data_IF_854155254006
#
_entry.id   IF_854155254006
#
_cell.length_a   1.000
_cell.length_b   1.000
_cell.length_c   1.000
_cell.angle_alpha   90.00
_cell.angle_beta   90.00
_cell.angle_gamma   90.00
#
_symmetry.space_group_name_H-M   'P 1'
#
loop_
_entity.id
_entity.type
_entity.pdbx_description
1 polymer ?
#
# COMPACT_ATOMS: atom_id res chain seq x y z
N UNK A 1 -2.83 10.04 -3.53
CA UNK A 1 -3.84 9.34 -3.53
C UNK A 1 -4.88 8.98 -3.58
N UNK A 2 -4.98 8.20 -3.98
CA UNK A 2 -6.52 7.95 -4.70
C UNK A 2 -7.14 7.39 -3.55
N UNK A 3 -8.29 8.25 -2.78
CA UNK A 3 -9.09 7.54 -1.64
C UNK A 3 -10.03 6.80 -2.41
N UNK A 4 -10.66 6.01 -1.57
CA UNK A 4 -11.70 4.12 -1.81
C UNK A 4 -12.84 5.47 -2.64
N UNK A 5 -13.45 6.46 -2.42
CA UNK A 5 -14.24 7.07 -3.08
C UNK A 5 -13.80 7.11 -4.74
N UNK A 6 -12.94 7.83 -4.84
CA UNK A 6 -12.69 7.69 -6.23
C UNK A 6 -12.25 6.95 -7.20
N UNK A 7 -11.31 5.67 -6.28
CA UNK A 7 -11.30 4.48 -7.20
C UNK A 7 -12.83 3.75 -7.63
N UNK A 8 -13.88 3.81 -6.62
CA UNK A 8 -14.93 3.48 -6.53
C UNK A 8 -15.57 4.35 -8.04
N UNK A 9 -15.87 5.60 -7.70
CA UNK A 9 -16.54 6.56 -9.31
C UNK A 9 -15.60 5.77 -10.40
N UNK A 10 -14.35 5.85 -10.29
CA UNK A 10 -13.59 5.23 -11.66
C UNK A 10 -14.39 3.78 -12.04
N UNK A 11 -14.26 3.13 -11.21
CA UNK A 11 -14.62 1.56 -11.62
C UNK A 11 -15.88 1.65 -12.14
N UNK A 12 -17.13 2.33 -11.05
CA UNK A 12 -18.60 2.53 -11.75
C UNK A 12 -18.98 3.20 -13.29
N UNK A 13 -17.99 4.11 -13.20
CA UNK A 13 -17.62 4.65 -15.01
C UNK A 13 -17.38 4.02 -16.10
N UNK A 14 -16.10 3.24 -15.82
CA UNK A 14 -15.52 2.26 -16.78
C UNK A 14 -16.62 0.87 -16.85
N UNK A 15 -17.24 0.33 -16.34
CA UNK A 15 -18.82 -0.76 -15.45
C UNK A 15 -19.74 0.07 -16.03
N UNK A 16 -20.02 0.98 -16.61
CA UNK A 16 -21.42 1.67 -16.63
C UNK A 16 -22.56 1.39 -16.10
N UNK A 17 -21.87 1.45 -14.47
CA UNK A 17 -22.57 1.29 -13.33
C UNK A 17 -23.60 2.11 -12.35
N UNK A 18 -24.50 2.24 -12.43
CA UNK A 18 -25.09 3.58 -11.65
C UNK A 18 -25.21 2.69 -10.17
N UNK A 19 -25.33 4.19 -8.95
CA UNK A 19 -25.74 3.58 -7.83
C UNK A 19 -26.52 2.72 -7.17
N UNK A 20 -27.76 2.77 -8.25
CA UNK A 20 -28.44 2.04 -8.13
C UNK A 20 -28.44 0.31 -8.26
N UNK A 21 -28.02 -0.01 -9.18
CA UNK A 21 -27.51 -1.21 -9.90
C UNK A 21 -26.38 -1.61 -8.74
N UNK A 22 -25.70 -0.77 -8.71
CA UNK A 22 -24.13 -1.39 -7.54
C UNK A 22 -24.84 -1.47 -5.87
N UNK A 23 -26.37 -0.96 -5.95
CA UNK A 23 -27.07 -1.24 -4.76
C UNK A 23 -27.46 -2.41 -4.50
N UNK A 24 -28.24 -2.77 -5.71
CA UNK A 24 -28.75 -4.21 -5.83
C UNK A 24 -28.02 -5.17 -5.86
N UNK A 25 -26.90 -5.42 -6.55
CA UNK A 25 -25.49 -6.02 -6.86
C UNK A 25 -24.95 -6.73 -5.00
N UNK A 26 -25.02 -5.44 -4.51
CA UNK A 26 -23.98 -5.17 -3.24
C UNK A 26 -24.78 -6.21 -2.01
N UNK A 27 -26.26 -5.74 -2.31
CA UNK A 27 -27.37 -6.38 -1.31
C UNK A 27 -27.43 -4.83 -0.34
N UNK A 28 -27.36 -3.61 -0.29
CA UNK A 28 -27.50 -2.55 0.30
C UNK A 28 -28.11 -1.51 -0.21
N UNK A 29 -28.45 -0.39 0.52
CA UNK A 29 -29.16 0.62 0.23
C UNK A 29 -28.58 1.81 -0.76
N UNK A 30 -29.99 2.20 -1.83
CA UNK A 30 -29.04 3.22 -2.19
C UNK A 30 -28.64 4.31 -1.97
N UNK A 31 -28.58 5.17 -0.75
CA UNK A 31 -28.20 5.93 0.36
C UNK A 31 -26.81 5.43 0.48
N UNK A 32 -26.17 4.37 0.89
CA UNK A 32 -25.68 3.91 1.54
C UNK A 32 -24.23 3.49 0.32
N UNK A 33 -24.77 3.50 -0.64
CA UNK A 33 -23.82 3.74 -1.95
C UNK A 33 -23.56 5.23 -2.31
N UNK A 34 -24.86 5.74 -2.75
CA UNK A 34 -24.70 7.58 -2.85
C UNK A 34 -23.30 7.91 -1.10
N UNK A 35 -22.91 7.57 -0.60
CA UNK A 35 -22.67 8.09 0.68
C UNK A 35 -20.80 7.31 0.25
N UNK A 36 -20.91 6.28 0.13
CA UNK A 36 -19.90 5.49 -0.56
C UNK A 36 -19.14 6.21 -1.68
N UNK A 37 -20.07 6.47 -2.78
CA UNK A 37 -19.68 7.33 -3.99
C UNK A 37 -19.16 8.70 -3.78
N UNK A 38 -19.79 9.38 -2.99
CA UNK A 38 -19.22 11.01 -2.47
C UNK A 38 -17.83 10.92 -1.27
N UNK A 39 -17.91 9.90 -0.41
CA UNK A 39 -17.21 9.91 0.76
C UNK A 39 -17.00 10.38 1.91
N UNK A 40 -18.83 10.21 2.31
CA UNK A 40 -19.20 10.56 3.46
C UNK A 40 -19.04 9.50 4.48
N UNK A 41 -19.38 8.32 4.13
CA UNK A 41 -19.03 6.86 4.77
C UNK A 41 -18.27 6.20 4.38
N UNK A 42 -17.72 5.25 4.98
CA UNK A 42 -16.96 4.05 4.49
C UNK A 42 -17.58 2.73 4.35
N UNK A 43 -17.54 1.91 3.33
CA UNK A 43 -18.40 0.83 3.34
C UNK A 43 -18.05 -0.54 4.60
N UNK A 44 -18.98 -1.45 5.61
CA UNK A 44 -18.47 -2.47 6.16
C UNK A 44 -17.73 -3.57 5.27
N UNK A 45 -16.82 -4.20 6.46
CA UNK A 45 -16.21 -5.03 5.45
C UNK A 45 -16.54 -6.06 4.64
N UNK A 46 -17.82 -6.22 4.65
CA UNK A 46 -18.42 -7.85 4.05
C UNK A 46 -19.02 -6.77 2.83
N UNK A 47 -19.52 -5.85 2.77
CA UNK A 47 -19.67 -4.50 1.40
C UNK A 47 -18.38 -4.85 0.82
N UNK A 48 -17.17 -3.93 1.23
CA UNK A 48 -16.36 -3.71 0.74
C UNK A 48 -15.77 -4.94 0.13
N UNK A 49 -15.92 -6.62 0.13
CA UNK A 49 -15.65 -7.78 -0.17
C UNK A 49 -16.69 -8.09 -1.37
N UNK A 50 -17.89 -7.26 -1.55
CA UNK A 50 -18.52 -7.65 -1.97
C UNK A 50 -18.37 -6.64 -3.22
N UNK A 51 -18.34 -5.41 -3.15
CA UNK A 51 -17.68 -4.38 -4.23
C UNK A 51 -16.58 -4.86 -5.02
N UNK A 52 -15.64 -5.61 -4.05
CA UNK A 52 -14.28 -5.94 -5.06
C UNK A 52 -14.59 -7.25 -5.73
N UNK A 53 -16.14 -8.08 -4.81
CA UNK A 53 -16.32 -9.09 -6.54
C UNK A 53 -16.93 -8.76 -7.25
N UNK A 54 -17.72 -7.42 -7.15
CA UNK A 54 -18.80 -6.74 -8.49
C UNK A 54 -17.60 -6.44 -9.57
N UNK A 55 -16.62 -5.85 -9.00
CA UNK A 55 -15.85 -5.28 -10.22
C UNK A 55 -14.98 -6.19 -10.66
N UNK A 56 -14.44 -7.38 -9.87
CA UNK A 56 -12.97 -8.61 -10.34
C UNK A 56 -11.94 -7.68 -9.76
N UNK A 57 -12.07 -6.75 -8.40
CA UNK A 57 -10.91 -6.26 -7.92
C UNK A 57 -10.17 -6.58 -6.54
N UNK A 58 -8.98 -6.49 -6.73
CA UNK A 58 -8.52 -6.52 -5.01
C UNK A 58 -9.29 -5.51 -3.79
N UNK A 59 -9.10 -6.02 -2.86
CA UNK A 59 -9.81 -4.94 -1.93
C UNK A 59 -8.14 -3.80 -1.46
N UNK A 60 -7.30 -4.06 -1.86
CA UNK A 60 -6.04 -3.25 -1.87
C UNK A 60 -6.62 -2.38 -2.94
N UNK A 61 -6.50 -2.91 -4.23
CA UNK A 61 -6.78 -1.87 -4.82
C UNK A 61 -8.10 -0.77 -4.71
N UNK A 62 -9.15 -1.08 -4.12
CA UNK A 62 -10.23 -0.26 -3.74
C UNK A 62 -9.73 0.53 -2.76
N UNK A 63 -8.83 0.53 -1.76
CA UNK A 63 -8.08 1.20 -0.75
C UNK A 63 -6.99 1.97 -1.12
N UNK A 64 -6.83 1.98 -2.77
CA UNK A 64 -5.66 2.79 -2.57
C UNK A 64 -4.18 2.32 -2.03
N UNK A 65 -3.94 0.70 -2.10
CA UNK A 65 -2.81 0.29 -1.45
C UNK A 65 -1.96 -0.40 -2.53
N UNK A 66 -2.42 -0.63 -3.40
CA UNK A 66 -1.69 -1.20 -4.67
C UNK A 66 -0.41 0.05 -4.80
N UNK A 67 -0.52 0.91 -4.87
CA UNK A 67 0.46 2.36 -5.00
C UNK A 67 1.15 2.38 -3.85
N UNK A 68 1.07 1.58 -2.89
CA UNK A 68 1.90 1.25 -1.98
C UNK A 68 2.75 -0.17 -1.89
N UNK A 69 4.03 0.18 -3.03
CA UNK A 69 5.14 -0.63 -3.24
C UNK A 69 5.59 -1.30 -1.86
N UNK A 70 5.05 -1.74 -0.57
CA UNK A 70 5.46 -2.40 1.01
C UNK A 70 6.07 -3.55 0.50
N UNK A 71 4.99 -4.17 -0.30
CA UNK A 71 6.00 -5.23 -0.83
C UNK A 71 7.37 -5.19 -1.73
N UNK A 72 7.71 -4.23 -2.51
CA UNK A 72 9.18 -4.27 -2.98
C UNK A 72 10.18 -4.08 -1.54
N UNK A 73 9.82 -3.44 -0.52
CA UNK A 73 10.93 -3.23 0.24
C UNK A 73 11.30 -4.32 1.14
N UNK A 74 10.20 -5.40 0.90
CA UNK A 74 9.90 -6.73 1.66
C UNK A 74 11.04 -7.55 0.82
N UNK A 75 10.27 -7.76 -0.75
CA UNK A 75 11.09 -8.83 -1.74
C UNK A 75 11.96 -8.35 -2.59
N UNK A 76 12.36 -6.90 -2.82
CA UNK A 76 13.48 -6.54 -4.11
C UNK A 76 14.42 -6.21 -3.15
N UNK A 77 14.21 -5.76 -1.86
CA UNK A 77 15.18 -4.89 -1.34
C UNK A 77 15.31 -3.41 -1.92
N UNK A 78 16.10 -2.84 -0.87
CA UNK A 78 16.47 -1.20 -0.56
C UNK A 78 17.79 -0.91 -0.63
N UNK A 79 18.49 0.19 -1.30
CA UNK A 79 19.60 0.42 -1.72
C UNK A 79 20.19 0.53 -0.51
N UNK A 80 20.96 1.04 0.35
CA UNK A 80 21.06 1.66 1.38
C UNK A 80 21.93 2.73 1.43
N UNK A 81 21.65 3.58 2.32
CA UNK A 81 22.23 4.97 2.39
C UNK A 81 23.45 5.04 3.02
N UNK A 82 24.44 5.95 2.59
CA UNK A 82 26.02 5.68 3.47
C UNK A 82 25.47 7.92 4.01
N UNK A 83 26.71 7.65 5.01
CA UNK A 83 26.66 9.32 5.73
C UNK A 83 27.69 9.89 4.80
N UNK A 84 28.41 9.69 4.00
CA UNK A 84 29.72 9.71 4.03
C UNK A 84 30.63 8.55 2.84
N UNK A 85 31.81 8.70 2.56
CA UNK A 85 33.04 8.03 1.99
C UNK A 85 33.90 7.24 3.00
N UNK A 86 33.93 7.80 4.28
CA UNK A 86 35.36 7.87 5.01
C UNK A 86 34.73 6.07 5.68
N UNK A 87 35.70 5.41 6.26
CA UNK A 87 35.68 4.05 6.56
C UNK A 87 34.77 3.99 7.65
N UNK A 88 34.89 4.51 8.36
CA UNK A 88 33.89 4.95 9.72
C UNK A 88 32.56 5.57 9.85
N UNK A 89 32.39 5.65 8.27
CA UNK A 89 30.45 6.02 8.16
C UNK A 89 29.36 5.20 8.23
N UNK A 90 28.31 5.73 8.79
CA UNK A 90 27.81 4.78 9.03
C UNK A 90 26.96 4.50 7.47
N UNK A 91 26.38 2.89 7.87
CA UNK A 91 25.63 2.50 6.69
C UNK A 91 24.05 2.80 7.52
N UNK A 92 23.24 3.59 6.61
CA UNK A 92 21.78 3.26 7.57
C UNK A 92 20.33 2.58 6.39
N UNK A 93 19.42 2.02 7.20
CA UNK A 93 17.98 2.44 6.53
C UNK A 93 17.36 3.71 5.92
N UNK A 94 17.10 3.31 4.65
CA UNK A 94 17.01 4.41 3.80
C UNK A 94 15.42 4.96 3.95
N UNK A 95 14.40 3.73 4.95
CA UNK A 95 13.13 4.05 5.38
C UNK A 95 12.67 4.77 6.54
N UNK A 96 13.75 3.96 7.46
CA UNK A 96 13.70 4.34 8.89
C UNK A 96 14.99 5.57 9.30
N UNK A 97 15.97 5.47 8.63
CA UNK A 97 17.20 6.12 9.01
C UNK A 97 18.10 5.64 10.11
N UNK A 98 17.99 4.00 10.52
CA UNK A 98 18.61 3.71 11.52
C UNK A 98 20.19 3.36 10.98
N UNK A 99 21.01 3.48 11.97
CA UNK A 99 23.03 2.78 11.69
C UNK A 99 22.07 1.22 11.60
N UNK A 100 22.52 1.01 10.38
CA UNK A 100 22.29 -0.90 10.23
C UNK A 100 24.05 -1.34 10.25
N UNK A 101 25.15 -0.99 9.97
CA UNK A 101 25.99 -1.28 9.84
C UNK A 101 27.24 -0.37 9.67
N UNK A 102 28.51 -0.37 9.62
CA UNK A 102 29.91 0.96 9.22
C UNK A 102 30.30 0.07 7.91
N UNK A 103 31.04 1.43 7.29
CA UNK A 103 31.27 1.01 5.85
C UNK A 103 32.45 0.21 5.94
N UNK A 104 33.65 0.13 6.71
CA UNK A 104 34.14 -1.32 7.20
C UNK A 104 33.94 -2.52 7.48
N UNK A 105 33.01 -2.68 7.98
CA UNK A 105 32.37 -3.55 7.95
C UNK A 105 32.32 -4.40 7.26
N UNK A 106 32.55 -6.28 7.56
CA UNK A 106 32.51 -7.21 6.81
C UNK A 106 31.34 -7.26 5.87
N UNK A 107 31.10 -7.64 4.54
CA UNK A 107 29.73 -7.78 4.70
C UNK A 107 28.81 -8.85 5.25
N UNK A 108 29.76 -9.86 5.54
CA UNK A 108 28.86 -11.07 6.27
C UNK A 108 28.31 -10.60 7.50
N UNK A 109 28.85 -9.52 8.54
CA UNK A 109 28.17 -8.86 9.40
C UNK A 109 27.42 -8.21 9.14
N UNK A 110 26.75 -7.36 7.85
CA UNK A 110 26.09 -6.72 7.54
C UNK A 110 24.21 -7.56 7.59
N UNK A 111 23.16 -6.66 8.24
CA UNK A 111 22.37 -7.52 8.49
C UNK A 111 21.80 -7.81 6.91
N UNK A 112 21.00 -8.76 6.34
CA UNK A 112 20.03 -8.78 5.92
C UNK A 112 18.85 -7.65 5.30
N UNK A 113 18.37 -7.46 6.74
CA UNK A 113 17.39 -6.63 6.99
C UNK A 113 17.43 -5.68 7.85
N UNK A 114 16.61 -4.76 8.18
CA UNK A 114 16.46 -3.77 8.96
C UNK A 114 16.00 -4.02 10.50
N UNK A 115 16.46 -3.98 11.47
CA UNK A 115 16.01 -4.24 13.03
C UNK A 115 15.30 -3.48 13.14
N UNK A 116 14.89 -2.49 12.75
CA UNK A 116 13.82 -2.20 13.84
C UNK A 116 12.28 -1.76 12.40
N UNK A 117 12.68 -1.59 11.16
CA UNK A 117 12.05 -1.67 10.08
C UNK A 117 11.47 -2.65 9.25
N UNK A 118 12.13 -3.68 9.40
CA UNK A 118 12.30 -5.36 8.69
C UNK A 118 12.88 -5.12 6.99
N UNK A 119 12.85 -3.80 6.71
CA UNK A 119 13.06 -3.60 5.42
C UNK A 119 14.15 -4.34 4.62
N UNK A 120 14.22 -5.19 3.64
CA UNK A 120 15.39 -5.97 3.35
C UNK A 120 16.14 -4.81 2.45
N UNK A 121 17.60 -4.52 3.12
CA UNK A 121 18.66 -4.24 2.97
C UNK A 121 19.63 -4.81 1.63
N UNK A 122 19.95 -3.77 0.88
CA UNK A 122 20.50 -4.19 -0.73
C UNK A 122 21.96 -3.49 -0.06
N UNK A 123 23.17 -3.78 0.11
CA UNK A 123 24.35 -3.06 0.08
C UNK A 123 25.34 -2.65 -0.97
#
# INVERSE_FOLDING_TARGET
>A
MATFNERLRQLMKENGFTQHKLAEAVDVSEPSVYSYYHGFTTPRLDVLVAIAKVFDVTTDYLLGLEDFNAKKRFLNGIAVTKTGWDADDEICCPICGCSVARNDDFHEMRPKHCPDCGTKLVY
#
